data_IF_592177781172
#
_entry.id   IF_592177781172
#
_cell.length_a   1.000
_cell.length_b   1.000
_cell.length_c   1.000
_cell.angle_alpha   90.00
_cell.angle_beta   90.00
_cell.angle_gamma   90.00
#
_symmetry.space_group_name_H-M   'P 1'
#
loop_
_entity.id
_entity.type
_entity.pdbx_description
1 polymer ?
#
# COMPACT_ATOMS: atom_id res chain seq x y z
N UNK A 1 -34.46 30.17 -15.70
CA UNK A 1 -32.72 30.04 -15.99
C UNK A 1 -32.44 29.03 -15.42
N UNK A 2 -31.86 28.54 -16.45
CA UNK A 2 -31.31 26.86 -15.73
C UNK A 2 -30.36 27.28 -15.19
N UNK A 3 -29.24 26.97 -13.79
CA UNK A 3 -28.51 27.27 -12.69
C UNK A 3 -27.49 25.89 -13.35
N UNK A 4 -26.65 26.41 -14.91
CA UNK A 4 -26.15 24.65 -15.26
C UNK A 4 -24.50 25.24 -15.10
N UNK A 5 -24.47 25.12 -13.68
CA UNK A 5 -23.42 24.93 -13.47
C UNK A 5 -23.05 23.69 -12.36
N UNK A 6 -21.57 22.98 -13.11
CA UNK A 6 -21.38 21.71 -12.40
C UNK A 6 -20.62 22.00 -11.42
N UNK A 7 -19.83 23.30 -11.11
CA UNK A 7 -19.56 23.68 -9.46
C UNK A 7 -20.73 23.63 -8.56
N UNK A 8 -22.22 23.78 -8.82
CA UNK A 8 -23.08 24.09 -7.76
C UNK A 8 -23.64 22.83 -7.12
N UNK A 9 -23.08 21.54 -8.44
CA UNK A 9 -23.99 20.38 -7.98
C UNK A 9 -23.39 19.83 -6.75
N UNK A 10 -21.79 19.97 -7.08
CA UNK A 10 -21.06 19.63 -6.26
C UNK A 10 -20.91 20.15 -4.53
N UNK A 11 -21.35 20.90 -4.98
CA UNK A 11 -21.21 22.39 -3.26
C UNK A 11 -22.24 21.40 -2.59
N UNK A 12 -23.82 21.64 -3.31
CA UNK A 12 -24.89 21.14 -2.96
C UNK A 12 -24.82 19.29 -2.19
N UNK A 13 -24.37 18.16 -3.16
CA UNK A 13 -24.01 17.78 -2.54
C UNK A 13 -23.34 17.11 -1.27
N UNK A 14 -22.41 18.28 -1.40
CA UNK A 14 -20.90 17.95 0.19
C UNK A 14 -22.06 18.47 0.94
N UNK A 15 -22.72 19.79 1.08
CA UNK A 15 -23.55 20.06 2.03
C UNK A 15 -24.50 19.20 2.36
N UNK A 16 -25.09 18.12 1.97
CA UNK A 16 -25.91 17.30 1.89
C UNK A 16 -25.42 16.59 2.58
N UNK A 17 -23.90 15.42 2.31
CA UNK A 17 -23.26 14.60 2.88
C UNK A 17 -23.08 15.13 4.17
N UNK A 18 -22.37 16.34 4.26
CA UNK A 18 -22.12 16.64 5.69
C UNK A 18 -22.44 16.59 6.60
N UNK A 19 -24.17 17.41 6.24
CA UNK A 19 -24.92 17.17 7.17
C UNK A 19 -25.81 15.99 7.90
N UNK A 20 -25.47 14.57 6.77
CA UNK A 20 -26.01 13.35 6.93
C UNK A 20 -24.94 12.84 7.80
N UNK A 21 -23.25 13.00 7.89
CA UNK A 21 -22.35 12.53 8.30
C UNK A 21 -21.44 12.86 9.46
N UNK A 22 -22.18 14.17 10.10
CA UNK A 22 -21.66 14.45 11.65
C UNK A 22 -21.25 13.65 12.69
N UNK A 23 -22.40 13.00 12.48
CA UNK A 23 -22.17 11.39 13.79
C UNK A 23 -21.70 10.51 13.64
N UNK A 24 -21.37 10.31 12.38
CA UNK A 24 -20.71 8.86 12.28
C UNK A 24 -19.22 8.70 12.55
N UNK A 25 -19.02 7.60 13.33
CA UNK A 25 -17.23 6.85 13.67
C UNK A 25 -16.77 6.67 13.01
N UNK A 26 -15.31 6.94 13.06
CA UNK A 26 -14.73 6.21 12.04
C UNK A 26 -14.01 4.75 11.85
N UNK A 27 -15.18 3.75 12.46
CA UNK A 27 -15.33 2.68 12.16
C UNK A 27 -16.26 2.38 11.35
N UNK A 28 -17.20 3.05 10.78
CA UNK A 28 -17.81 2.72 9.57
C UNK A 28 -17.71 3.18 8.17
N UNK A 29 -16.23 3.60 7.90
CA UNK A 29 -16.32 4.18 6.44
C UNK A 29 -16.40 3.60 5.33
N UNK A 30 -16.52 1.77 5.68
CA UNK A 30 -16.43 0.86 4.22
C UNK A 30 -18.14 0.68 4.03
N UNK A 31 -19.40 1.07 5.47
CA UNK A 31 -20.39 0.96 5.11
C UNK A 31 -21.10 2.28 4.65
N UNK A 32 -20.35 3.41 4.97
CA UNK A 32 -20.47 4.91 4.44
C UNK A 32 -20.02 4.81 2.73
N UNK A 33 -19.17 4.22 2.44
CA UNK A 33 -18.72 3.68 1.16
C UNK A 33 -19.32 3.36 0.06
N UNK A 34 -20.11 2.56 0.59
CA UNK A 34 -21.22 1.46 -0.36
C UNK A 34 -22.36 2.27 -0.39
N UNK A 35 -22.65 3.02 0.58
CA UNK A 35 -24.42 4.22 0.21
C UNK A 35 -23.82 4.91 -0.82
N UNK A 36 -22.52 5.89 -0.26
CA UNK A 36 -22.25 7.10 -1.45
C UNK A 36 -22.02 6.35 -2.69
N UNK A 37 -21.75 5.31 -3.49
CA UNK A 37 -21.68 5.35 -4.62
C UNK A 37 -23.10 5.62 -5.40
N UNK A 38 -23.99 5.36 -4.89
CA UNK A 38 -25.39 5.12 -5.26
C UNK A 38 -26.24 6.69 -4.98
N UNK A 39 -25.85 7.47 -3.90
CA UNK A 39 -26.26 8.77 -3.57
C UNK A 39 -25.62 10.00 -4.27
N UNK A 40 -24.09 9.93 -4.22
CA UNK A 40 -23.24 10.80 -4.62
C UNK A 40 -21.59 10.17 -5.22
N UNK A 41 -21.91 10.17 -6.43
CA UNK A 41 -20.76 9.60 -7.06
C UNK A 41 -19.48 10.39 -7.26
N UNK A 42 -19.44 11.97 -7.44
CA UNK A 42 -18.66 13.04 -7.33
C UNK A 42 -17.90 12.71 -5.59
N UNK A 43 -18.51 12.77 -4.83
CA UNK A 43 -17.90 12.83 -3.61
C UNK A 43 -17.31 11.11 -2.85
N UNK A 44 -17.99 10.31 -4.09
CA UNK A 44 -17.65 9.12 -3.76
C UNK A 44 -15.84 8.87 -4.47
N UNK A 45 -15.63 9.55 -5.58
CA UNK A 45 -14.58 9.25 -6.44
C UNK A 45 -13.55 9.99 -5.51
N UNK A 46 -14.05 11.00 -4.83
CA UNK A 46 -13.19 11.84 -3.55
C UNK A 46 -12.79 11.24 -2.49
N UNK A 47 -13.75 10.36 -1.76
CA UNK A 47 -13.33 9.99 -0.84
C UNK A 47 -12.52 8.53 -1.33
N UNK A 48 -12.64 8.26 -1.89
CA UNK A 48 -11.58 7.08 -3.27
C UNK A 48 -10.38 7.18 -3.01
N UNK A 49 -10.24 8.47 -3.68
CA UNK A 49 -8.78 9.30 -3.96
C UNK A 49 -8.27 10.06 -2.22
N UNK A 50 -8.71 10.09 -1.64
CA UNK A 50 -8.51 10.78 0.05
C UNK A 50 -8.14 8.89 0.83
N UNK A 51 -8.91 7.55 0.65
CA UNK A 51 -8.84 6.62 1.25
C UNK A 51 -7.41 5.36 0.35
N UNK A 52 -7.48 6.18 -0.90
CA UNK A 52 -6.00 5.49 -1.60
C UNK A 52 -4.60 6.03 -1.44
N UNK A 53 -4.57 7.57 -1.72
CA UNK A 53 -3.98 8.32 -0.85
C UNK A 53 -3.77 7.82 0.57
N UNK A 54 -2.21 7.31 1.20
CA UNK A 54 -2.32 6.80 2.24
C UNK A 54 -2.67 8.02 3.35
N UNK A 55 -3.82 8.39 4.00
CA UNK A 55 -4.06 9.26 5.21
C UNK A 55 -2.62 9.03 6.01
N UNK A 56 -2.09 8.00 6.49
CA UNK A 56 -0.75 7.58 7.15
C UNK A 56 0.39 7.52 6.38
N UNK A 57 1.37 8.40 6.10
CA UNK A 57 2.58 8.00 6.05
C UNK A 57 3.15 6.87 6.20
N UNK A 58 3.03 6.82 7.87
CA UNK A 58 3.21 5.30 8.49
C UNK A 58 4.10 4.44 7.84
N UNK A 59 3.08 3.74 6.99
CA UNK A 59 3.16 2.77 6.83
C UNK A 59 4.86 2.33 5.49
N UNK A 60 4.47 3.48 4.55
CA UNK A 60 5.56 4.18 3.81
C UNK A 60 6.76 4.16 4.12
N UNK A 61 6.56 5.33 5.30
CA UNK A 61 7.89 5.21 6.76
C UNK A 61 8.43 4.32 7.35
N UNK A 62 7.32 3.39 8.11
CA UNK A 62 7.84 2.18 8.43
C UNK A 62 8.68 1.09 7.62
N UNK A 63 8.21 1.09 5.88
CA UNK A 63 9.10 0.73 5.25
C UNK A 63 10.70 1.34 4.82
N UNK A 64 10.41 1.88 4.50
CA UNK A 64 11.91 2.61 4.48
C UNK A 64 12.68 2.85 5.52
N UNK A 65 12.47 2.62 7.24
CA UNK A 65 12.88 2.73 8.02
C UNK A 65 14.10 1.40 8.11
N UNK A 66 12.81 0.21 7.86
CA UNK A 66 13.24 -1.16 7.80
C UNK A 66 14.05 -0.99 6.59
N UNK A 67 14.08 -0.59 5.57
CA UNK A 67 14.76 -0.56 4.29
C UNK A 67 16.05 0.05 4.61
N UNK A 68 16.14 0.68 5.27
CA UNK A 68 17.27 1.71 5.75
C UNK A 68 18.39 0.93 7.01
N UNK A 69 17.56 0.18 7.72
CA UNK A 69 17.88 -0.63 8.58
C UNK A 69 18.54 -1.87 7.75
N UNK A 70 18.23 -2.47 7.15
CA UNK A 70 18.43 -3.79 6.23
C UNK A 70 19.69 -3.32 5.37
N UNK A 71 19.62 -1.94 5.09
CA UNK A 71 21.28 -1.56 4.05
C UNK A 71 21.99 -1.13 4.94
N UNK A 72 22.07 -0.49 6.13
CA UNK A 72 22.60 -0.01 7.49
C UNK A 72 23.99 -1.17 7.78
N UNK A 73 23.11 -2.42 8.06
CA UNK A 73 23.58 -3.89 8.31
C UNK A 73 24.16 -4.47 7.29
N UNK A 74 24.21 -4.32 6.23
CA UNK A 74 24.91 -5.02 5.09
C UNK A 74 25.85 -4.81 4.42
N UNK A 75 26.33 -3.30 4.61
CA UNK A 75 26.51 -1.77 4.17
C UNK A 75 28.18 -2.27 3.29
N UNK A 76 29.08 -3.00 4.18
CA UNK A 76 30.24 -3.58 3.29
C UNK A 76 30.14 -4.17 2.15
N UNK A 77 29.68 -4.58 1.92
CA UNK A 77 29.42 -5.66 0.70
C UNK A 77 28.53 -5.59 -0.24
N UNK A 78 27.25 -5.10 -0.25
CA UNK A 78 25.92 -5.65 -1.13
C UNK A 78 25.68 -4.83 -2.34
N UNK A 79 25.08 -5.47 -3.54
CA UNK A 79 24.72 -5.09 -4.81
C UNK A 79 23.38 -4.92 -4.46
N UNK A 80 23.03 -3.95 -5.56
CA UNK A 80 21.76 -3.40 -5.59
C UNK A 80 20.33 -4.55 -5.88
N UNK A 81 21.04 -5.69 -6.81
CA UNK A 81 20.14 -6.59 -6.92
C UNK A 81 19.92 -7.72 -5.88
N UNK A 82 20.83 -7.78 -5.10
CA UNK A 82 21.02 -8.20 -3.42
C UNK A 82 19.81 -8.22 -2.79
N UNK A 83 19.87 -6.46 -2.73
CA UNK A 83 18.89 -5.44 -1.66
C UNK A 83 17.73 -5.71 -2.32
N UNK A 84 17.50 -5.63 -3.16
CA UNK A 84 15.63 -5.77 -3.62
C UNK A 84 15.71 -7.50 -3.29
N UNK A 85 16.38 -8.36 -3.67
CA UNK A 85 15.85 -9.90 -3.49
C UNK A 85 15.83 -9.69 -1.94
N UNK A 86 16.47 -9.70 -0.71
CA UNK A 86 16.58 -9.49 0.75
C UNK A 86 14.96 -8.32 0.57
N UNK A 87 15.07 -7.19 0.21
CA UNK A 87 13.68 -6.45 0.52
C UNK A 87 12.53 -7.33 0.30
N UNK A 88 12.24 -8.14 -1.05
CA UNK A 88 11.25 -9.23 -1.46
C UNK A 88 11.12 -9.71 -0.61
N UNK A 89 11.84 -10.67 0.05
CA UNK A 89 12.00 -11.81 1.00
C UNK A 89 11.44 -11.71 2.17
N UNK A 90 11.99 -10.40 2.50
CA UNK A 90 11.33 -9.53 3.87
C UNK A 90 10.23 -9.10 3.92
N UNK A 91 9.22 -8.72 2.76
CA UNK A 91 8.39 -8.60 2.79
C UNK A 91 7.10 -9.70 2.64
N UNK A 92 7.65 -10.65 1.54
CA UNK A 92 6.96 -11.94 1.57
C UNK A 92 7.48 -13.24 2.66
N UNK A 93 7.77 -12.72 4.13
CA UNK A 93 8.02 -13.50 4.92
C UNK A 93 6.84 -14.34 5.31
N UNK A 94 5.44 -14.62 5.01
CA UNK A 94 4.58 -15.29 4.72
C UNK A 94 5.09 -16.52 4.16
N UNK A 95 5.89 -16.85 3.11
CA UNK A 95 6.17 -18.01 2.47
C UNK A 95 6.73 -19.21 3.00
N UNK A 96 6.19 -20.06 2.96
CA UNK A 96 6.84 -21.20 3.93
C UNK A 96 8.06 -21.25 2.66
N UNK A 97 9.48 -21.63 3.36
CA UNK A 97 10.60 -21.80 2.64
C UNK A 97 10.93 -23.16 3.10
N UNK A 98 11.09 -24.31 2.15
CA UNK A 98 11.84 -25.29 2.17
C UNK A 98 12.93 -25.23 1.86
N UNK A 99 13.45 -25.54 3.36
CA UNK A 99 15.27 -25.77 3.75
C UNK A 99 15.74 -26.75 2.92
N UNK A 100 14.95 -27.89 2.52
CA UNK A 100 15.81 -28.88 1.58
C UNK A 100 16.04 -28.40 -0.03
N UNK A 101 14.94 -27.75 -0.43
CA UNK A 101 15.22 -27.17 -1.79
C UNK A 101 16.07 -26.31 -1.79
N UNK A 102 16.51 -25.44 -0.69
CA UNK A 102 17.05 -24.15 -0.66
C UNK A 102 18.85 -24.80 -0.51
N UNK A 103 18.89 -25.61 0.08
CA UNK A 103 20.34 -26.43 0.65
C UNK A 103 20.55 -27.19 -0.76
N UNK A 104 19.86 -27.78 -1.82
CA UNK A 104 20.30 -28.36 -2.88
C UNK A 104 20.44 -27.07 -4.02
N UNK A 105 19.73 -26.13 -4.13
CA UNK A 105 20.42 -25.02 -4.46
C UNK A 105 21.61 -24.43 -4.33
N UNK A 106 21.63 -24.57 -3.57
CA UNK A 106 23.03 -24.08 -2.75
C UNK A 106 24.27 -24.49 -3.01
N UNK A 107 23.96 -26.07 -3.10
CA UNK A 107 25.08 -26.96 -3.59
C UNK A 107 25.33 -27.02 -4.94
N UNK A 108 24.24 -26.94 -5.68
CA UNK A 108 24.21 -26.61 -7.15
C UNK A 108 25.07 -25.85 -7.68
N UNK A 109 24.72 -24.57 -7.04
CA UNK A 109 25.32 -23.04 -7.05
C UNK A 109 26.86 -22.95 -7.17
N UNK A 110 27.56 -24.03 -6.43
CA UNK A 110 29.21 -24.16 -6.03
C UNK A 110 29.74 -22.48 -5.34
N UNK A 111 28.56 -21.75 -4.97
CA UNK A 111 29.70 -20.65 -5.25
C UNK A 111 29.46 -20.03 -3.63
N UNK A 112 29.93 -19.03 -2.79
CA UNK A 112 30.09 -19.08 -1.35
C UNK A 112 28.47 -18.28 -1.26
N UNK A 113 28.08 -17.46 -2.05
CA UNK A 113 27.10 -16.65 -1.94
C UNK A 113 25.95 -16.87 -3.41
N UNK A 114 24.82 -17.18 -2.36
CA UNK A 114 23.71 -17.69 -3.62
C UNK A 114 22.81 -16.01 -4.30
N UNK A 115 22.70 -15.66 -5.30
CA UNK A 115 22.37 -14.67 -6.35
C UNK A 115 20.51 -15.07 -5.57
N UNK A 116 20.16 -13.93 -5.21
CA UNK A 116 18.64 -14.04 -4.54
C UNK A 116 18.16 -13.19 -5.32
N UNK A 117 17.61 -13.41 -6.51
CA UNK A 117 17.00 -13.23 -7.86
C UNK A 117 15.30 -13.83 -7.87
N UNK A 118 14.80 -12.68 -7.56
CA UNK A 118 13.20 -13.20 -7.70
C UNK A 118 12.70 -12.84 -9.55
N UNK A 119 12.40 -13.89 -10.38
CA UNK A 119 11.74 -13.87 -11.24
C UNK A 119 10.28 -14.46 -10.79
N UNK A 120 9.94 -12.97 -11.71
CA UNK A 120 8.42 -13.01 -11.48
C UNK A 120 7.61 -13.96 -12.78
#
# INVERSE_FOLDING_TARGET
MRLRCPVYKQLAELELWSHCNTDKSSSEICEILEDTVILYPNIHNILKVLLTMPVSTASAERSFSCLRRMKTYLRSTMSETRLTGLALMNIHHDVAINSEKVLRDFDATGTRRIPLLFQD
#
